data_IF_069189932523
#
_entry.id   IF_069189932523
#
_cell.length_a   1.000
_cell.length_b   1.000
_cell.length_c   1.000
_cell.angle_alpha   90.00
_cell.angle_beta   90.00
_cell.angle_gamma   90.00
#
_symmetry.space_group_name_H-M   'P 1'
#
loop_
_entity.id
_entity.type
_entity.pdbx_description
1 polymer ?
#
# COMPACT_ATOMS: atom_id res chain seq x y z
N UNK A 1 -106.24 50.23 -12.24
CA UNK A 1 -106.29 51.47 -13.27
C UNK A 1 -105.11 51.81 -13.17
N UNK A 2 -104.33 52.08 -14.28
CA UNK A 2 -103.95 53.36 -15.04
C UNK A 2 -102.83 53.63 -14.52
N UNK A 3 -101.59 53.66 -14.93
CA UNK A 3 -100.42 55.17 -15.06
C UNK A 3 -100.76 56.19 -15.17
N UNK A 4 -99.85 56.91 -14.35
CA UNK A 4 -99.40 58.50 -15.32
C UNK A 4 -98.85 59.18 -14.11
N UNK A 5 -97.82 59.49 -14.55
CA UNK A 5 -96.62 59.78 -15.04
C UNK A 5 -95.87 60.76 -14.92
N UNK A 6 -94.58 60.90 -14.99
CA UNK A 6 -93.58 62.86 -15.21
C UNK A 6 -92.76 62.62 -14.12
N UNK A 7 -91.32 61.87 -14.45
CA UNK A 7 -90.06 62.73 -13.77
C UNK A 7 -89.75 63.79 -14.69
N UNK A 8 -89.20 64.76 -14.68
CA UNK A 8 -87.76 64.87 -14.30
C UNK A 8 -86.92 65.69 -13.34
N UNK A 9 -85.37 64.54 -12.90
CA UNK A 9 -84.29 65.29 -12.82
C UNK A 9 -84.40 66.16 -11.47
N UNK A 10 -83.46 65.72 -10.16
CA UNK A 10 -82.61 65.70 -9.33
C UNK A 10 -81.30 65.28 -8.56
N UNK A 11 -81.43 64.37 -9.58
CA UNK A 11 -80.62 63.26 -8.53
C UNK A 11 -79.09 62.76 -9.24
N UNK A 12 -78.57 63.55 -10.14
CA UNK A 12 -77.23 63.98 -10.47
C UNK A 12 -76.66 65.38 -11.24
N UNK A 13 -76.58 66.35 -10.25
CA UNK A 13 -75.29 67.22 -10.45
C UNK A 13 -75.17 68.24 -9.44
N UNK A 14 -73.94 67.83 -8.82
CA UNK A 14 -73.55 68.80 -7.62
C UNK A 14 -74.06 68.70 -6.35
N UNK A 15 -73.53 68.16 -5.75
CA UNK A 15 -72.30 68.56 -4.98
C UNK A 15 -71.59 67.76 -3.67
N UNK A 16 -70.21 67.18 -4.27
CA UNK A 16 -69.22 66.65 -3.49
C UNK A 16 -68.83 67.59 -2.22
N UNK A 17 -69.29 66.83 -0.99
CA UNK A 17 -68.59 67.58 -0.20
C UNK A 17 -67.88 65.89 0.01
N UNK A 18 -66.55 65.41 0.63
CA UNK A 18 -66.01 64.33 1.18
C UNK A 18 -66.36 64.22 2.48
N UNK A 19 -66.98 63.19 2.86
CA UNK A 19 -67.15 62.95 4.26
C UNK A 19 -65.66 62.67 4.64
N UNK A 20 -65.43 63.39 5.74
CA UNK A 20 -64.08 63.15 6.33
C UNK A 20 -63.89 61.91 7.38
N UNK A 21 -63.05 61.00 6.83
CA UNK A 21 -63.14 59.59 7.37
C UNK A 21 -61.53 59.93 7.77
N UNK A 22 -61.31 59.29 9.10
CA UNK A 22 -60.56 59.88 10.55
C UNK A 22 -58.95 59.49 9.74
N UNK A 23 -57.91 60.38 9.88
CA UNK A 23 -56.66 60.19 9.49
C UNK A 23 -56.10 58.82 10.35
N UNK A 24 -55.04 58.39 9.78
CA UNK A 24 -54.65 57.19 10.37
C UNK A 24 -54.13 57.46 11.96
N UNK A 25 -55.35 56.69 13.00
CA UNK A 25 -55.12 57.07 14.23
C UNK A 25 -53.71 56.35 14.38
N UNK A 26 -53.00 57.08 14.91
CA UNK A 26 -51.59 56.53 15.50
C UNK A 26 -51.97 56.72 16.96
N UNK A 27 -52.12 54.94 17.19
CA UNK A 27 -52.19 54.61 17.91
C UNK A 27 -51.43 54.86 19.32
N UNK A 28 -51.38 55.34 20.70
CA UNK A 28 -50.59 55.61 21.84
C UNK A 28 -49.54 54.51 21.36
N UNK A 29 -47.86 55.00 21.48
CA UNK A 29 -47.04 54.03 21.48
C UNK A 29 -46.88 53.95 23.11
N UNK A 30 -47.59 52.52 23.19
CA UNK A 30 -47.01 51.87 24.44
C UNK A 30 -45.90 51.34 24.84
N UNK A 31 -45.21 52.50 25.11
CA UNK A 31 -43.36 52.32 25.66
C UNK A 31 -43.40 50.74 26.29
N UNK A 32 -44.70 50.61 27.34
CA UNK A 32 -44.60 49.71 27.85
C UNK A 32 -44.52 48.22 27.56
N UNK A 33 -45.51 48.21 26.31
CA UNK A 33 -45.52 47.22 25.74
C UNK A 33 -44.26 46.74 24.82
N UNK A 34 -44.01 47.42 24.14
CA UNK A 34 -42.63 47.25 23.06
C UNK A 34 -41.36 47.13 23.88
N UNK A 35 -41.65 47.64 25.38
CA UNK A 35 -40.63 46.69 26.03
C UNK A 35 -40.61 45.67 27.05
N UNK A 36 -41.84 45.31 26.91
CA UNK A 36 -42.58 43.76 27.61
C UNK A 36 -41.72 42.91 26.54
N UNK A 37 -42.42 42.82 25.11
CA UNK A 37 -42.01 42.61 23.71
C UNK A 37 -40.49 41.79 23.44
N UNK A 38 -39.51 43.23 23.76
CA UNK A 38 -37.99 43.03 23.80
C UNK A 38 -37.89 42.34 24.88
N UNK A 39 -37.95 42.94 26.03
CA UNK A 39 -37.33 41.71 27.35
C UNK A 39 -38.24 40.17 26.67
N UNK A 40 -39.06 39.63 26.54
CA UNK A 40 -39.63 38.70 25.97
C UNK A 40 -38.65 37.68 24.84
N UNK A 41 -38.35 38.76 23.91
CA UNK A 41 -37.30 38.25 22.76
C UNK A 41 -35.96 37.92 23.57
N UNK A 42 -35.36 39.09 24.48
CA UNK A 42 -34.19 38.47 24.76
C UNK A 42 -34.29 37.45 25.62
N UNK A 43 -35.57 36.96 26.38
CA UNK A 43 -35.34 35.63 27.05
C UNK A 43 -35.44 35.10 26.23
N UNK A 44 -36.36 34.74 25.26
CA UNK A 44 -36.12 33.39 24.09
C UNK A 44 -34.88 33.57 23.66
N UNK A 45 -34.01 34.50 23.58
CA UNK A 45 -32.57 34.81 22.62
C UNK A 45 -31.58 34.04 23.43
N UNK A 46 -31.50 34.86 25.28
CA UNK A 46 -30.76 34.15 26.11
C UNK A 46 -30.71 32.31 26.71
N UNK A 47 -32.51 32.02 26.76
CA UNK A 47 -32.63 30.19 26.27
C UNK A 47 -31.75 29.50 25.48
N UNK A 48 -32.18 30.07 24.24
CA UNK A 48 -31.37 29.18 22.69
C UNK A 48 -29.58 29.63 22.98
N UNK A 49 -29.31 31.01 23.79
CA UNK A 49 -27.95 30.64 23.86
C UNK A 49 -27.21 29.83 25.15
N UNK A 50 -28.30 29.82 26.00
CA UNK A 50 -27.68 28.30 27.27
C UNK A 50 -28.22 27.41 26.57
N UNK A 51 -29.15 27.12 25.88
CA UNK A 51 -29.22 25.92 24.88
C UNK A 51 -28.07 25.34 23.96
N UNK A 52 -27.49 26.05 23.03
CA UNK A 52 -26.22 26.16 22.58
C UNK A 52 -25.29 25.88 23.29
N UNK A 53 -24.94 26.56 24.53
CA UNK A 53 -23.74 26.48 25.45
C UNK A 53 -23.70 25.38 25.83
N UNK A 54 -24.78 24.71 26.43
CA UNK A 54 -24.77 23.32 26.79
C UNK A 54 -24.36 22.56 26.03
N UNK A 55 -24.98 22.75 24.65
CA UNK A 55 -24.88 21.66 23.23
C UNK A 55 -23.26 21.52 23.17
N UNK A 56 -22.45 22.96 23.16
CA UNK A 56 -21.13 22.75 22.61
C UNK A 56 -20.17 22.43 24.15
N UNK A 57 -20.68 22.51 25.18
CA UNK A 57 -19.96 21.95 26.01
C UNK A 57 -19.81 20.70 26.09
N UNK A 58 -21.30 19.79 25.97
CA UNK A 58 -21.50 18.32 25.55
C UNK A 58 -20.31 17.81 24.64
N UNK A 59 -20.06 18.67 23.74
CA UNK A 59 -19.38 18.08 22.23
C UNK A 59 -18.36 18.10 22.58
N UNK A 60 -17.79 19.23 23.42
CA UNK A 60 -15.79 19.55 23.81
C UNK A 60 -15.59 18.52 24.85
N UNK A 61 -16.74 17.66 26.04
CA UNK A 61 -16.56 16.53 26.73
C UNK A 61 -16.07 15.08 25.41
N UNK A 62 -16.91 15.22 24.82
CA UNK A 62 -17.04 13.92 23.76
C UNK A 62 -15.88 13.98 22.79
N UNK A 63 -15.67 14.95 22.61
CA UNK A 63 -13.80 15.31 21.71
C UNK A 63 -13.28 14.80 22.55
N UNK A 64 -12.87 15.48 23.66
CA UNK A 64 -11.91 15.36 24.72
C UNK A 64 -12.01 13.55 25.22
N UNK A 65 -12.89 13.00 25.10
CA UNK A 65 -12.89 11.65 25.50
C UNK A 65 -12.33 11.07 24.01
N UNK A 66 -13.08 11.54 23.31
CA UNK A 66 -12.60 10.54 22.06
C UNK A 66 -11.02 10.72 21.71
N UNK A 67 -10.43 11.99 21.92
CA UNK A 67 -9.24 11.97 21.59
C UNK A 67 -8.61 11.13 22.76
N UNK A 68 -8.50 11.45 24.01
CA UNK A 68 -8.19 10.46 25.14
C UNK A 68 -8.30 8.65 24.86
N UNK A 69 -9.12 8.59 23.88
CA UNK A 69 -9.50 7.23 23.65
C UNK A 69 -8.42 6.63 22.10
N UNK A 70 -8.81 7.66 21.22
CA UNK A 70 -7.72 7.98 20.22
C UNK A 70 -5.98 8.10 20.53
N UNK A 71 -5.82 8.57 21.27
CA UNK A 71 -4.31 8.69 21.87
C UNK A 71 -4.32 7.58 22.45
N UNK A 72 -4.47 6.92 23.35
CA UNK A 72 -4.34 5.48 23.99
C UNK A 72 -4.43 4.33 22.93
N UNK A 73 -5.44 4.41 21.50
CA UNK A 73 -5.43 3.32 20.89
C UNK A 73 -3.65 3.59 20.16
N UNK A 74 -3.88 4.78 19.70
CA UNK A 74 -2.34 5.26 18.83
C UNK A 74 -0.97 4.66 19.86
N UNK A 75 -1.19 5.05 21.48
CA UNK A 75 0.17 4.74 21.92
C UNK A 75 -0.16 3.30 21.53
N UNK A 76 -0.74 2.15 22.04
CA UNK A 76 -0.58 0.71 21.80
C UNK A 76 -0.27 0.59 20.26
N UNK A 77 -0.92 0.96 19.04
CA UNK A 77 -0.41 0.10 18.37
C UNK A 77 1.29 0.80 17.82
N UNK A 78 1.83 2.31 18.11
CA UNK A 78 2.76 2.40 18.11
C UNK A 78 4.26 1.24 18.88
N UNK A 79 2.99 0.73 20.20
CA UNK A 79 4.06 -0.37 20.96
C UNK A 79 3.84 -1.76 20.26
N UNK A 80 2.82 -2.11 19.82
CA UNK A 80 2.96 -3.19 19.30
C UNK A 80 3.73 -3.06 17.46
N UNK A 81 4.02 -1.92 16.78
CA UNK A 81 4.83 -1.92 15.91
C UNK A 81 5.72 -1.95 16.54
N UNK A 82 6.80 -1.06 17.36
CA UNK A 82 7.81 -1.44 18.00
C UNK A 82 8.24 -2.68 18.07
N UNK A 83 7.58 -3.68 19.05
CA UNK A 83 7.85 -5.16 19.23
C UNK A 83 8.19 -5.56 17.79
N UNK A 84 7.04 -5.74 17.10
CA UNK A 84 7.28 -6.18 15.55
C UNK A 84 8.41 -5.99 15.29
N UNK A 85 9.06 -4.70 14.89
CA UNK A 85 10.52 -4.35 14.35
C UNK A 85 11.08 -4.93 15.13
N UNK A 86 11.23 -5.10 16.60
CA UNK A 86 12.59 -5.76 17.43
C UNK A 86 12.09 -7.37 16.83
N UNK A 87 11.42 -7.83 16.66
CA UNK A 87 10.82 -9.24 16.23
C UNK A 87 11.30 -9.54 15.10
N UNK A 88 11.18 -8.73 14.12
CA UNK A 88 11.82 -8.59 12.68
C UNK A 88 13.43 -8.65 13.12
N UNK A 89 14.19 -7.57 13.42
CA UNK A 89 15.28 -7.37 13.44
C UNK A 89 16.16 -9.08 13.88
N UNK A 90 15.66 -9.89 14.77
CA UNK A 90 15.82 -10.67 15.06
C UNK A 90 16.30 -11.84 14.14
N UNK A 91 14.86 -11.89 13.67
CA UNK A 91 14.44 -12.67 12.32
C UNK A 91 15.31 -12.46 10.88
N UNK A 92 15.80 -11.10 10.71
CA UNK A 92 16.99 -10.92 9.71
C UNK A 92 17.95 -11.73 10.24
N UNK A 93 18.63 -11.53 11.40
CA UNK A 93 20.10 -11.99 12.11
C UNK A 93 19.98 -13.37 12.23
N UNK A 94 18.94 -13.97 12.45
CA UNK A 94 18.89 -15.38 12.14
C UNK A 94 18.90 -15.89 10.51
N UNK A 95 18.35 -15.09 10.00
CA UNK A 95 18.65 -15.39 8.32
C UNK A 95 20.04 -15.51 7.85
N UNK A 96 20.42 -14.25 8.10
CA UNK A 96 21.89 -13.77 8.04
C UNK A 96 22.62 -15.18 8.60
N UNK A 97 22.75 -15.35 9.39
CA UNK A 97 23.33 -16.95 9.84
C UNK A 97 23.33 -17.75 9.32
N UNK A 98 21.98 -17.83 9.23
CA UNK A 98 21.59 -19.11 7.44
C UNK A 98 22.62 -19.02 6.46
N UNK A 99 22.22 -17.79 6.14
CA UNK A 99 23.31 -17.79 4.79
C UNK A 99 24.50 -17.83 5.02
N UNK A 100 24.85 -17.32 6.27
CA UNK A 100 26.68 -18.17 6.58
C UNK A 100 26.62 -19.05 6.74
N UNK A 101 26.03 -19.81 7.48
CA UNK A 101 26.05 -21.38 7.55
C UNK A 101 25.61 -21.87 5.98
N UNK A 102 24.98 -21.38 5.09
CA UNK A 102 24.90 -21.88 3.72
C UNK A 102 26.39 -21.67 2.89
N UNK A 103 26.53 -20.50 3.05
CA UNK A 103 28.01 -19.87 2.52
C UNK A 103 28.68 -20.98 2.63
N UNK A 104 29.37 -21.64 3.86
CA UNK A 104 30.53 -22.25 4.56
C UNK A 104 29.98 -24.28 4.19
N UNK A 105 28.61 -24.21 3.89
CA UNK A 105 28.63 -25.84 3.54
C UNK A 105 28.82 -25.93 2.33
N UNK A 106 28.24 -24.74 1.05
CA UNK A 106 28.98 -24.73 -0.16
C UNK A 106 30.21 -23.99 -0.37
N UNK A 107 31.10 -23.84 0.63
CA UNK A 107 32.26 -24.13 0.69
C UNK A 107 33.12 -25.40 0.44
N UNK A 108 32.15 -26.13 1.48
CA UNK A 108 33.14 -27.57 2.26
C UNK A 108 32.01 -28.37 1.10
N UNK A 109 31.34 -28.24 0.02
CA UNK A 109 30.75 -29.28 -0.78
C UNK A 109 32.02 -29.33 -1.69
N UNK A 110 32.20 -30.71 -1.84
CA UNK A 110 33.68 -30.39 -2.57
C UNK A 110 33.50 -29.88 -3.75
N UNK A 111 35.02 -29.21 -4.14
CA UNK A 111 34.91 -28.26 -5.51
C UNK A 111 35.01 -29.29 -6.40
N UNK A 112 33.97 -28.58 -7.86
CA UNK A 112 34.27 -29.78 -8.75
C UNK A 112 35.64 -29.45 -9.14
N UNK A 113 36.88 -28.96 -8.79
CA UNK A 113 38.18 -29.10 -8.47
C UNK A 113 38.49 -30.38 -7.90
N UNK A 114 38.04 -30.91 -6.86
CA UNK A 114 38.62 -32.28 -6.07
C UNK A 114 37.71 -32.95 -6.53
N UNK A 115 36.54 -33.18 -6.94
CA UNK A 115 36.15 -34.79 -7.37
C UNK A 115 37.16 -34.84 -8.89
N UNK A 116 37.56 -33.85 -9.60
CA UNK A 116 38.13 -33.91 -11.27
C UNK A 116 39.63 -34.78 -10.52
N UNK A 117 39.87 -34.10 -9.30
CA UNK A 117 41.61 -35.01 -9.12
C UNK A 117 41.12 -36.17 -8.24
N UNK A 118 40.01 -36.47 -7.72
CA UNK A 118 40.04 -38.27 -7.50
C UNK A 118 39.60 -38.65 -8.44
N UNK A 119 38.96 -38.07 -9.49
CA UNK A 119 38.60 -38.82 -11.05
C UNK A 119 39.64 -39.27 -11.50
N UNK A 120 40.89 -37.84 -11.75
CA UNK A 120 41.78 -38.70 -12.34
C UNK A 120 42.89 -39.25 -11.83
N UNK A 121 42.85 -39.72 -10.07
CA UNK A 121 43.28 -40.24 -9.68
C UNK A 121 43.05 -41.62 -9.98
N UNK A 122 41.99 -41.94 -9.92
CA UNK A 122 40.96 -43.48 -10.14
C UNK A 122 41.43 -43.64 -11.32
N UNK A 123 41.14 -42.83 -12.53
CA UNK A 123 41.52 -43.24 -13.98
C UNK A 123 43.47 -43.57 -13.86
N UNK A 124 44.20 -43.00 -13.22
CA UNK A 124 45.50 -43.79 -12.98
C UNK A 124 45.53 -44.79 -12.32
N UNK A 125 44.64 -45.13 -11.08
CA UNK A 125 44.43 -46.52 -10.85
C UNK A 125 43.73 -47.74 -11.28
N UNK A 126 43.23 -47.39 -12.62
CA UNK A 126 42.58 -48.27 -13.41
C UNK A 126 43.73 -49.49 -14.10
N UNK A 127 44.02 -50.59 -13.15
CA UNK A 127 44.71 -51.92 -13.02
C UNK A 127 44.54 -52.56 -15.03
N UNK A 128 43.55 -51.82 -15.71
CA UNK A 128 43.60 -52.54 -17.16
C UNK A 128 44.22 -51.91 -17.87
N UNK A 129 44.57 -50.50 -17.33
CA UNK A 129 45.65 -49.78 -18.33
C UNK A 129 47.28 -50.14 -18.06
N UNK A 130 47.22 -50.79 -17.18
CA UNK A 130 48.81 -51.00 -16.80
C UNK A 130 49.69 -52.50 -17.80
N UNK A 131 50.15 -52.03 -19.38
CA UNK A 131 50.75 -52.81 -20.37
C UNK A 131 51.54 -53.63 -19.37
N UNK A 132 51.57 -54.97 -19.65
CA UNK A 132 52.71 -56.36 -19.38
C UNK A 132 53.37 -56.15 -20.22
N UNK A 133 54.83 -56.50 -19.54
CA UNK A 133 56.24 -56.60 -20.10
C UNK A 133 56.20 -57.01 -21.56
N UNK A 134 55.00 -58.02 -21.80
CA UNK A 134 55.09 -58.65 -23.00
C UNK A 134 54.21 -57.60 -24.10
N UNK A 135 53.07 -57.24 -23.83
CA UNK A 135 52.12 -56.29 -24.78
C UNK A 135 52.89 -55.39 -25.27
N UNK A 136 54.07 -54.72 -24.37
CA UNK A 136 55.37 -53.72 -24.75
C UNK A 136 56.01 -54.01 -26.05
N UNK A 137 56.61 -55.14 -25.58
CA UNK A 137 57.37 -55.64 -26.36
C UNK A 137 56.99 -56.41 -27.90
N UNK A 138 55.44 -56.38 -27.97
CA UNK A 138 54.53 -56.77 -28.97
C UNK A 138 54.56 -56.10 -29.76
N UNK A 139 54.16 -54.32 -29.26
CA UNK A 139 53.91 -53.25 -30.02
C UNK A 139 55.29 -52.68 -30.62
N UNK A 140 56.83 -53.02 -29.84
CA UNK A 140 57.95 -52.30 -30.31
C UNK A 140 58.33 -53.06 -31.68
N UNK A 141 58.02 -55.01 -31.35
CA UNK A 141 58.12 -55.54 -32.67
C UNK A 141 57.25 -54.96 -33.96
N UNK A 142 55.91 -54.68 -33.80
CA UNK A 142 55.25 -54.27 -34.84
C UNK A 142 54.99 -53.20 -35.16
N UNK A 143 56.32 -52.33 -34.49
CA UNK A 143 56.25 -50.83 -35.12
C UNK A 143 58.13 -51.28 -36.03
N UNK A 144 58.73 -51.62 -35.43
CA UNK A 144 60.12 -52.09 -36.15
C UNK A 144 59.90 -53.14 -37.41
N UNK A 145 58.84 -54.03 -37.58
CA UNK A 145 58.53 -54.55 -38.55
C UNK A 145 57.61 -53.77 -39.97
N UNK A 146 56.96 -52.48 -39.53
CA UNK A 146 56.66 -51.26 -40.43
C UNK A 146 57.75 -50.81 -40.86
N UNK A 147 58.88 -50.58 -39.99
CA UNK A 147 59.64 -49.38 -40.27
C UNK A 147 60.52 -50.25 -41.50
N UNK A 148 60.79 -51.47 -41.51
CA UNK A 148 61.69 -52.25 -43.16
C UNK A 148 61.03 -52.40 -44.27
N UNK A 149 60.62 -51.64 -44.58
CA UNK A 149 60.09 -51.70 -46.29
C UNK A 149 61.09 -51.62 -46.76
N UNK A 150 61.64 -53.18 -47.55
CA UNK A 150 62.40 -53.48 -48.92
C UNK A 150 63.49 -52.16 -49.28
N UNK A 151 64.72 -52.65 -49.13
CA UNK A 151 65.90 -51.53 -49.82
C UNK A 151 67.28 -52.90 -50.45
N UNK A 152 67.12 -52.89 -51.49
CA UNK A 152 68.11 -53.75 -52.84
C UNK A 152 68.35 -54.80 -52.56
N UNK A 153 68.12 -55.98 -53.14
CA UNK A 153 68.36 -56.22 -54.51
C UNK A 153 69.75 -57.03 -54.67
N UNK A 154 70.43 -58.27 -54.70
CA UNK A 154 70.28 -58.77 -55.93
C UNK A 154 71.14 -59.98 -56.24
N UNK A 155 70.71 -60.75 -57.13
CA UNK A 155 71.02 -62.55 -57.11
C UNK A 155 72.72 -62.63 -58.42
N UNK A 156 73.27 -63.25 -58.30
CA UNK A 156 74.31 -64.17 -59.30
C UNK A 156 74.98 -65.58 -58.65
N UNK A 157 74.76 -66.73 -58.96
CA UNK A 157 74.96 -67.23 -60.26
C UNK A 157 75.34 -68.44 -59.59
N UNK A 158 75.02 -69.43 -60.79
CA UNK A 158 75.45 -71.54 -60.09
C UNK A 158 77.11 -71.58 -60.90
N UNK A 159 77.22 -73.16 -60.87
CA UNK A 159 77.99 -74.24 -61.15
C UNK A 159 78.98 -74.14 -60.19
N UNK A 160 79.86 -75.25 -59.86
CA UNK A 160 79.46 -76.83 -60.52
C UNK A 160 79.75 -77.60 -59.37
#
# INVERSE_FOLDING_TARGET
>A
MFDNNSDPNFSEMMEQSPAQQPGPQRKPIDITTDLSAQTSNLERRLRMLEERYGLMQKREQMIEENMISTNKKVSIEIKAINSEIIDLRSDIAQIKDKIELIIEELRQSARKEDIKVVEHYLDMWDPTNFATQKDVENIIRRELAKAIPSQNLRPKGGTQ
#
